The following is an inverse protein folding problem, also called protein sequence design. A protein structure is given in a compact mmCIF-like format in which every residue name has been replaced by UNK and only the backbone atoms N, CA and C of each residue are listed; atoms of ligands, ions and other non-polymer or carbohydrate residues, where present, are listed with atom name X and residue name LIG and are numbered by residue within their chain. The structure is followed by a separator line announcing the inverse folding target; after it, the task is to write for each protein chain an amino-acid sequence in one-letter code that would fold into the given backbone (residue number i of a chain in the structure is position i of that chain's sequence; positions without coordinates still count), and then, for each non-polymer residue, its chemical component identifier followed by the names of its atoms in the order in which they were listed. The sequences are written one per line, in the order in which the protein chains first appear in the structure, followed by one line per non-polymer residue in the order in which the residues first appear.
data_IF_953340425721
#
_entry.id   IF_953340425721
#
_cell.length_a   1.000
_cell.length_b   1.000
_cell.length_c   1.000
_cell.angle_alpha   90.00
_cell.angle_beta   90.00
_cell.angle_gamma   90.00
#
_symmetry.space_group_name_H-M   'P 1'
#
loop_
_entity.id
_entity.type
_entity.pdbx_description
1 polymer ?
#
# COMPACT_ATOMS: atom_id res chain seq x y z
N UNK A 1 -12.78 12.91 6.71
CA UNK A 1 -12.80 13.35 6.23
C UNK A 1 -12.78 12.66 4.95
N UNK A 2 -11.91 12.36 5.38
CA UNK A 2 -11.69 12.99 3.80
C UNK A 2 -11.33 11.65 3.01
N UNK A 3 -11.56 10.78 2.46
CA UNK A 3 -11.45 9.96 1.48
C UNK A 3 -9.61 10.09 0.45
N UNK A 4 -10.13 11.44 0.31
CA UNK A 4 -9.05 12.19 -0.84
C UNK A 4 -8.10 12.16 0.28
N UNK A 5 -7.88 12.11 1.39
CA UNK A 5 -6.28 12.13 1.86
C UNK A 5 -6.08 10.55 2.10
N UNK A 6 -6.70 10.00 2.43
CA UNK A 6 -6.02 7.99 2.29
C UNK A 6 -5.64 8.10 0.52
N UNK A 7 -6.81 8.58 -0.20
CA UNK A 7 -7.14 8.44 -1.84
C UNK A 7 -5.21 8.63 -2.25
N UNK A 8 -4.96 9.58 -1.85
CA UNK A 8 -3.47 10.59 -1.58
C UNK A 8 -2.37 9.66 -1.57
N UNK A 9 -2.46 9.43 -0.31
CA UNK A 9 -1.80 8.28 0.22
C UNK A 9 -1.52 7.15 -0.38
N UNK A 10 -2.78 6.82 -0.73
CA UNK A 10 -2.48 5.51 -1.80
C UNK A 10 -1.94 5.29 -3.07
N UNK A 11 -2.30 6.78 -3.98
CA UNK A 11 -1.47 7.19 -5.07
C UNK A 11 -0.28 7.42 -4.76
N UNK A 12 0.06 7.72 -3.76
CA UNK A 12 1.73 8.12 -3.61
C UNK A 12 2.49 6.52 -3.53
N UNK A 13 1.83 6.45 -2.93
CA UNK A 13 2.17 4.86 -2.65
C UNK A 13 2.52 4.02 -3.82
N UNK A 14 1.46 3.77 -4.56
CA UNK A 14 1.54 3.35 -6.05
C UNK A 14 2.64 3.81 -6.85
N UNK A 15 3.34 5.36 -6.80
CA UNK A 15 3.72 5.78 -7.62
C UNK A 15 5.13 5.62 -7.10
N UNK A 16 5.62 4.88 -6.03
CA UNK A 16 6.98 5.03 -5.44
C UNK A 16 7.42 6.76 -4.64
N UNK A 17 6.47 7.63 -4.69
CA UNK A 17 6.53 8.60 -4.23
C UNK A 17 7.23 8.48 -2.78
N UNK A 18 8.17 8.37 -2.47
CA UNK A 18 8.91 7.91 -1.13
C UNK A 18 8.54 8.80 0.13
N UNK A 19 8.82 10.08 -0.01
CA UNK A 19 9.03 11.34 0.82
C UNK A 19 7.42 11.56 0.92
N UNK A 20 6.87 11.69 -0.04
CA UNK A 20 5.35 12.09 0.10
C UNK A 20 4.77 10.91 1.22
N UNK A 21 4.93 9.52 0.86
CA UNK A 21 4.61 8.44 1.57
C UNK A 21 4.55 8.80 3.64
N UNK A 22 5.85 9.19 3.14
CA UNK A 22 6.61 9.24 4.70
C UNK A 22 5.98 10.38 5.29
N UNK A 23 5.85 11.64 4.71
CA UNK A 23 4.86 12.39 5.17
C UNK A 23 3.69 12.54 5.30
N UNK A 24 2.80 11.47 4.83
CA UNK A 24 1.25 11.32 4.91
C UNK A 24 0.75 10.85 6.15
N UNK A 25 1.92 9.44 6.41
CA UNK A 25 1.85 9.02 7.17
C UNK A 25 2.30 9.59 8.56
N UNK A 26 3.05 10.11 8.33
CA UNK A 26 3.35 11.19 9.99
C UNK A 26 1.93 12.43 10.25
N UNK A 27 1.66 12.49 8.57
CA UNK A 27 0.06 13.21 9.16
C UNK A 27 -1.41 12.39 9.84
N UNK A 28 -1.27 11.35 9.78
CA UNK A 28 -1.94 10.12 10.09
C UNK A 28 -2.62 9.09 9.54
N UNK A 29 -1.94 9.25 7.67
CA UNK A 29 -2.83 8.32 6.54
C UNK A 29 -3.15 7.10 7.41
N UNK A 30 -4.10 6.26 6.82
CA UNK A 30 -4.37 4.91 7.17
C UNK A 30 -3.78 4.16 6.36
N UNK A 31 -2.57 3.34 7.14
CA UNK A 31 -1.97 2.04 5.82
C UNK A 31 -2.62 1.44 5.31
N UNK A 32 -3.45 0.78 6.16
CA UNK A 32 -4.42 -0.56 5.51
C UNK A 32 -6.08 0.09 4.59
N UNK A 33 -5.72 1.52 4.17
CA UNK A 33 -6.45 1.66 3.28
C UNK A 33 -6.91 1.04 2.27
N UNK A 34 -8.29 0.41 1.69
CA UNK A 34 -8.57 -0.05 1.05
C UNK A 34 -9.07 0.53 0.09
N UNK A 35 -9.04 0.94 -1.42
CA UNK A 35 -9.85 1.44 -2.54
C UNK A 35 -11.12 0.43 -2.98
N UNK A 36 -11.89 1.08 -3.88
CA UNK A 36 -12.94 0.44 -4.40
C UNK A 36 -12.81 -1.08 -4.78
N UNK A 37 -11.23 -1.40 -5.07
CA UNK A 37 -11.17 -2.67 -5.53
C UNK A 37 -10.96 -3.75 -4.22
N UNK A 38 -11.07 -3.37 -3.00
CA UNK A 38 -10.53 -3.47 -2.04
C UNK A 38 -9.26 -3.76 -1.74
N UNK A 39 -8.07 -2.80 -2.84
CA UNK A 39 -6.65 -3.17 -2.64
C UNK A 39 -6.00 -2.19 -1.61
N UNK A 40 -4.98 -2.76 -1.00
CA UNK A 40 -4.02 -1.69 0.03
C UNK A 40 -2.64 -0.89 -0.81
N UNK A 41 -2.58 -0.32 -0.44
CA UNK A 41 -1.29 0.66 -0.77
C UNK A 41 0.03 -0.37 -0.78
N UNK A 42 0.17 -1.17 0.40
CA UNK A 42 1.10 -2.61 0.25
C UNK A 42 0.97 -3.42 -1.04
N UNK A 43 -0.10 -3.69 -1.30
CA UNK A 43 -0.97 -4.84 -2.37
C UNK A 43 -0.02 -4.28 -4.02
N UNK A 44 -0.76 -2.67 -4.13
CA UNK A 44 -0.08 -1.52 -4.98
C UNK A 44 1.33 -1.39 -4.87
N UNK A 45 1.66 -1.07 -4.05
CA UNK A 45 3.28 -1.08 -3.98
C UNK A 45 4.04 -2.23 -4.12
N UNK A 46 3.65 -3.64 -3.90
CA UNK A 46 4.48 -4.68 -4.23
C UNK A 46 4.19 -5.03 -5.46
N UNK A 47 2.77 -4.58 -5.97
CA UNK A 47 2.92 -4.90 -7.70
C UNK A 47 3.98 -4.15 -8.64
N UNK A 48 3.87 -3.04 -7.91
CA UNK A 48 5.18 -2.11 -8.74
C UNK A 48 6.76 -2.04 -8.50
N UNK A 49 6.41 -3.08 -7.25
CA UNK A 49 8.18 -3.59 -6.98
C UNK A 49 8.21 -2.31 -6.44
N UNK A 50 7.97 -1.32 -5.33
CA UNK A 50 8.58 -0.16 -4.85
C UNK A 50 9.16 -0.43 -3.15
N UNK A 51 9.79 -1.59 -3.18
CA UNK A 51 10.86 -2.18 -2.05
C UNK A 51 10.66 -1.07 -1.01
N UNK A 52 11.27 0.21 -1.19
CA UNK A 52 11.30 0.77 -0.29
C UNK A 52 9.79 1.55 0.33
N UNK A 53 9.07 1.73 -0.56
CA UNK A 53 7.68 2.08 0.15
C UNK A 53 7.27 0.58 0.47
N UNK A 54 7.23 -0.77 0.19
CA UNK A 54 6.84 -1.78 1.06
C UNK A 54 7.00 -1.71 2.19
N UNK A 55 8.48 -1.48 2.48
CA UNK A 55 9.40 -1.58 4.15
C UNK A 55 8.50 -0.79 4.81
N UNK A 56 8.68 0.75 4.59
CA UNK A 56 8.17 1.80 5.67
C UNK A 56 6.28 1.28 5.94
N UNK A 57 5.59 0.77 4.89
CA UNK A 57 4.30 0.19 5.15
C UNK A 57 4.49 -0.57 6.30
N UNK A 58 5.27 -1.48 5.61
CA UNK A 58 5.20 -2.64 6.74
C UNK A 58 5.47 -1.65 8.18
N UNK A 59 6.62 -1.26 8.20
CA UNK A 59 7.29 -0.40 9.39
C UNK A 59 5.57 0.08 10.30
N UNK A 60 5.11 0.65 9.61
CA UNK A 60 4.30 1.25 10.45
C UNK A 60 2.28 0.57 10.33
N UNK A 61 2.63 -0.76 10.43
CA UNK A 61 1.45 -1.35 10.55
C UNK A 61 0.82 -2.09 9.29
N UNK A 62 1.09 -1.92 8.37
CA UNK A 62 0.29 -2.57 7.05
C UNK A 62 0.54 -4.02 7.22
N UNK A 63 -1.18 -3.99 7.17
CA UNK A 63 -1.30 -5.64 7.23
C UNK A 63 -1.25 -6.49 6.22
N UNK A 64 -0.60 -7.42 5.70
CA UNK A 64 -0.16 -8.32 4.96
C UNK A 64 -1.40 -9.37 4.38
N UNK A 65 -2.38 -9.36 5.46
CA UNK A 65 -3.12 -10.32 5.21
C UNK A 65 -4.78 -9.94 4.74
N UNK A 66 -4.73 -8.65 4.70
CA UNK A 66 -6.25 -8.00 4.04
C UNK A 66 -5.95 -8.17 2.48
N UNK A 67 -7.02 -8.83 2.22
CA UNK A 67 -7.31 -9.17 1.14
C UNK A 67 -7.98 -8.22 0.15
N UNK A 68 -8.04 -8.53 -1.18
CA UNK A 68 -8.99 -7.22 -1.99
C UNK A 68 -10.30 -8.28 -2.26
N UNK A 69 -10.55 -7.53 -3.37
CA UNK A 69 -12.47 -7.88 -3.77
C UNK A 69 -12.05 -9.31 -4.62
N UNK A 70 -11.18 -9.99 -4.81
CA UNK A 70 -10.63 -10.81 -5.38
C UNK A 70 -10.12 -12.21 -4.89
N UNK A 71 -9.87 -11.30 -3.40
CA UNK A 71 -9.55 -12.29 -2.46
C UNK A 71 -7.65 -12.97 -2.68
N UNK A 72 -6.99 -12.02 -3.11
CA UNK A 72 -5.68 -11.47 -3.29
C UNK A 72 -5.24 -11.12 -2.13
N UNK A 73 -4.04 -11.39 -1.58
CA UNK A 73 -3.54 -10.32 -0.51
C UNK A 73 -1.90 -9.41 -1.32
N UNK A 74 -0.97 -9.02 -0.23
CA UNK A 74 0.36 -8.72 -1.01
C UNK A 74 1.27 -9.56 -1.17
N UNK A 75 1.13 -10.31 -0.18
CA UNK A 75 1.70 -11.82 -0.59
C UNK A 75 1.75 -11.98 -1.83
N UNK A 76 0.67 -12.83 -2.06
CA UNK A 76 0.39 -13.38 -3.56
C UNK A 76 0.60 -12.84 -4.87
N UNK A 77 0.54 -11.16 -4.54
CA UNK A 77 0.98 -10.19 -5.50
C UNK A 77 2.28 -10.16 -5.89
N UNK A 78 3.23 -10.14 -4.30
CA UNK A 78 4.29 -10.29 -4.81
C UNK A 78 5.41 -11.26 -4.73
N UNK A 79 4.73 -12.54 -4.71
CA UNK A 79 4.69 -14.35 -5.50
C UNK A 79 4.74 -13.89 -6.39
N UNK A 80 3.76 -13.39 -7.53
CA UNK A 80 2.96 -13.77 -9.17
C UNK A 80 4.35 -13.08 -9.65
N UNK A 81 4.68 -11.80 -9.02
CA UNK A 81 5.55 -11.11 -9.51
C UNK A 81 7.30 -11.86 -9.89
N UNK A 82 7.04 -13.23 -9.52
CA UNK A 82 8.43 -13.87 -9.54
C UNK A 82 9.45 -13.45 -8.55
N UNK A 83 9.19 -12.93 -6.98
CA UNK A 83 9.88 -12.66 -6.67
C UNK A 83 10.34 -13.84 -5.90
N UNK A 84 11.52 -14.03 -6.22
CA UNK A 84 12.38 -15.08 -5.48
C UNK A 84 12.65 -15.57 -4.32
#
# INVERSE_FOLDING_TARGET
MDQNFNKVFWDACANGDFPMVCSQIKAGADVNYQNGDGRTALMRASKRDRKDVVQVLLDNGADVNISDNKGKTALMTAAKKGNK
#
